data_IF_539147862609
#
_entry.id   IF_539147862609
#
_cell.length_a   1.000
_cell.length_b   1.000
_cell.length_c   1.000
_cell.angle_alpha   90.00
_cell.angle_beta   90.00
_cell.angle_gamma   90.00
#
_symmetry.space_group_name_H-M   'P 1'
#
loop_
_entity.id
_entity.type
_entity.pdbx_description
1 polymer ?
#
# COMPACT_ATOMS: atom_id res chain seq x y z
N UNK A 1 -10.78 -53.94 32.07
CA UNK A 1 -11.36 -54.57 30.96
C UNK A 1 -10.98 -53.75 29.42
N UNK A 2 -9.92 -54.79 28.92
CA UNK A 2 -9.52 -54.37 27.51
C UNK A 2 -11.03 -54.62 26.72
N UNK A 3 -11.06 -53.82 25.59
CA UNK A 3 -12.48 -54.56 24.96
C UNK A 3 -11.77 -55.38 23.98
N UNK A 4 -12.64 -56.37 23.98
CA UNK A 4 -12.09 -57.71 22.69
C UNK A 4 -12.46 -57.59 21.87
N UNK A 5 -11.73 -56.95 20.62
CA UNK A 5 -11.86 -56.94 19.06
C UNK A 5 -11.31 -58.22 18.71
N UNK A 6 -12.96 -58.83 18.09
CA UNK A 6 -12.71 -60.27 16.94
C UNK A 6 -12.19 -59.53 16.04
N UNK A 7 -11.46 -59.70 15.64
CA UNK A 7 -10.70 -59.73 14.16
C UNK A 7 -10.74 -61.01 13.02
N UNK A 8 -11.54 -60.82 12.47
CA UNK A 8 -12.17 -61.75 11.63
C UNK A 8 -11.54 -61.45 9.98
N UNK A 9 -12.23 -62.50 9.26
CA UNK A 9 -11.97 -62.16 7.67
C UNK A 9 -12.82 -62.97 6.56
N UNK A 10 -12.81 -63.08 5.32
CA UNK A 10 -13.53 -63.73 4.61
C UNK A 10 -12.77 -64.64 4.08
N UNK A 11 -13.03 -65.85 4.16
CA UNK A 11 -12.10 -66.49 3.48
C UNK A 11 -10.72 -67.04 3.30
N UNK A 12 -9.86 -67.33 2.60
CA UNK A 12 -8.27 -67.61 2.94
C UNK A 12 -7.89 -66.86 1.63
N UNK A 13 -8.71 -66.19 0.63
CA UNK A 13 -7.76 -65.58 -0.33
C UNK A 13 -7.70 -64.16 -0.40
N UNK A 14 -6.62 -63.64 -0.95
CA UNK A 14 -6.18 -62.24 -1.05
C UNK A 14 -8.05 -61.65 -2.06
N UNK A 15 -7.97 -60.24 -1.06
CA UNK A 15 -8.40 -59.14 -1.76
C UNK A 15 -8.76 -59.60 -3.61
N UNK A 16 -7.51 -59.32 -4.00
CA UNK A 16 -7.34 -59.45 -5.29
C UNK A 16 -7.85 -60.94 -5.99
N UNK A 17 -7.60 -62.04 -5.74
CA UNK A 17 -8.17 -63.54 -6.44
C UNK A 17 -9.67 -62.98 -5.87
N UNK A 18 -9.97 -63.04 -4.45
CA UNK A 18 -11.85 -62.85 -4.33
C UNK A 18 -12.49 -61.86 -5.45
N UNK A 19 -11.60 -60.83 -5.58
CA UNK A 19 -12.51 -59.62 -6.75
C UNK A 19 -12.48 -60.46 -8.15
N UNK A 20 -11.51 -61.68 -8.70
CA UNK A 20 -11.80 -62.01 -9.91
C UNK A 20 -12.79 -63.30 -9.28
N UNK A 21 -13.50 -63.98 -8.48
CA UNK A 21 -14.08 -64.73 -8.28
C UNK A 21 -15.56 -64.15 -7.66
N UNK A 22 -16.35 -63.83 -8.51
CA UNK A 22 -17.71 -63.09 -8.80
C UNK A 22 -18.91 -63.87 -7.45
N UNK A 23 -18.85 -65.17 -7.75
CA UNK A 23 -19.98 -65.82 -6.90
C UNK A 23 -20.06 -66.01 -5.85
N UNK A 24 -18.30 -65.44 -5.10
CA UNK A 24 -17.92 -65.68 -3.59
C UNK A 24 -17.35 -64.56 -2.85
N UNK A 25 -17.27 -63.31 -3.63
CA UNK A 25 -17.59 -62.26 -3.09
C UNK A 25 -18.42 -61.20 -2.73
N UNK A 26 -17.98 -61.11 -1.33
CA UNK A 26 -18.67 -60.53 -0.47
C UNK A 26 -19.10 -59.21 -0.24
N UNK A 27 -17.99 -58.02 -0.51
CA UNK A 27 -18.07 -56.94 -0.67
C UNK A 27 -18.71 -56.42 -1.93
N UNK A 28 -20.22 -56.49 -2.27
CA UNK A 28 -21.00 -56.14 -3.39
C UNK A 28 -21.48 -55.14 -2.84
N UNK A 29 -21.47 -54.38 -1.98
CA UNK A 29 -22.05 -53.19 -1.93
C UNK A 29 -21.66 -51.83 -2.42
N UNK A 30 -22.43 -50.79 -2.60
CA UNK A 30 -22.05 -49.57 -3.08
C UNK A 30 -21.19 -48.64 -2.13
N UNK A 31 -19.98 -48.21 -2.67
CA UNK A 31 -18.74 -47.53 -1.85
C UNK A 31 -18.33 -48.48 -0.95
N UNK A 32 -18.06 -49.71 -0.98
CA UNK A 32 -17.43 -50.50 -0.34
C UNK A 32 -16.03 -50.73 -0.87
N UNK A 33 -15.21 -51.24 -0.49
CA UNK A 33 -13.55 -51.42 -0.95
C UNK A 33 -13.25 -53.12 -0.29
N UNK A 34 -12.47 -53.72 -0.50
CA UNK A 34 -11.95 -54.73 -0.26
C UNK A 34 -10.52 -54.59 0.43
N UNK A 35 -9.93 -54.95 1.58
CA UNK A 35 -9.09 -55.10 2.22
C UNK A 35 -8.52 -56.18 2.49
N UNK A 36 -7.22 -56.63 2.42
CA UNK A 36 -6.32 -57.88 3.07
C UNK A 36 -6.50 -57.89 4.53
N UNK A 37 -6.57 -59.20 5.40
CA UNK A 37 -6.75 -59.28 6.82
C UNK A 37 -5.45 -59.11 7.12
N UNK A 38 -5.04 -58.27 8.14
CA UNK A 38 -3.71 -58.23 8.68
C UNK A 38 -3.23 -59.20 10.02
N UNK A 39 -4.06 -59.97 10.21
CA UNK A 39 -3.62 -61.07 11.54
C UNK A 39 -4.34 -62.59 10.84
N UNK A 40 -3.94 -62.90 9.40
CA UNK A 40 -4.08 -63.94 8.75
C UNK A 40 -4.16 -64.23 7.35
N UNK A 41 -4.89 -65.31 6.40
CA UNK A 41 -5.48 -65.62 5.47
C UNK A 41 -6.61 -64.48 5.29
N UNK A 42 -7.25 -64.72 3.92
CA UNK A 42 -8.54 -63.51 3.88
C UNK A 42 -8.51 -62.20 3.39
N UNK A 43 -9.63 -61.35 3.45
CA UNK A 43 -10.02 -60.36 3.01
C UNK A 43 -11.24 -59.80 3.98
N UNK A 44 -11.40 -58.28 4.15
CA UNK A 44 -12.47 -57.89 4.84
C UNK A 44 -12.94 -56.98 3.95
N UNK A 45 -14.11 -56.09 3.90
CA UNK A 45 -14.92 -55.02 3.40
C UNK A 45 -15.36 -54.82 4.44
N UNK A 46 -14.35 -53.03 3.82
CA UNK A 46 -14.53 -51.52 4.34
C UNK A 46 -15.35 -50.74 3.34
N UNK A 47 -15.88 -50.07 3.91
CA UNK A 47 -16.57 -48.79 3.52
C UNK A 47 -15.09 -47.75 2.71
N UNK A 48 -15.68 -46.73 1.21
CA UNK A 48 -14.42 -46.45 1.04
C UNK A 48 -14.68 -44.88 2.07
N UNK A 49 -13.19 -44.45 1.32
CA UNK A 49 -13.26 -42.87 2.15
C UNK A 49 -14.30 -41.81 1.99
N UNK A 50 -14.34 -40.84 3.01
CA UNK A 50 -15.77 -40.47 3.00
C UNK A 50 -17.32 -41.20 3.31
N UNK A 51 -17.13 -42.57 3.38
CA UNK A 51 -18.18 -43.33 4.10
C UNK A 51 -18.29 -43.95 5.05
N UNK A 52 -19.16 -44.10 5.76
CA UNK A 52 -19.68 -45.12 7.18
C UNK A 52 -20.54 -45.89 6.78
N UNK A 53 -20.51 -46.65 8.06
CA UNK A 53 -21.79 -48.31 7.95
C UNK A 53 -21.36 -49.58 7.89
N UNK A 54 -22.28 -50.21 7.31
CA UNK A 54 -21.85 -51.99 7.27
C UNK A 54 -21.47 -52.22 5.50
N UNK A 55 -20.26 -52.37 5.64
CA UNK A 55 -19.79 -52.42 4.07
C UNK A 55 -20.40 -53.91 4.02
N UNK A 56 -20.90 -54.76 4.67
CA UNK A 56 -21.65 -56.27 4.72
C UNK A 56 -22.93 -56.13 4.23
N UNK A 57 -23.93 -54.65 3.72
CA UNK A 57 -24.90 -54.49 3.50
C UNK A 57 -25.31 -53.96 2.51
N UNK A 58 -26.54 -54.77 1.65
CA UNK A 58 -26.56 -53.69 0.42
C UNK A 58 -26.89 -52.45 0.80
N UNK A 59 -26.12 -51.20 0.03
CA UNK A 59 -26.26 -49.79 0.49
C UNK A 59 -25.91 -49.46 1.95
N UNK A 60 -25.31 -50.20 2.82
CA UNK A 60 -24.60 -50.40 4.24
C UNK A 60 -23.64 -49.27 4.51
N UNK A 61 -22.63 -48.65 3.08
CA UNK A 61 -21.80 -47.63 3.30
C UNK A 61 -22.71 -46.67 2.89
N UNK A 62 -23.11 -45.84 3.62
CA UNK A 62 -23.71 -44.20 3.38
C UNK A 62 -23.13 -43.22 3.78
N UNK A 63 -22.56 -41.89 2.86
CA UNK A 63 -21.80 -40.81 2.82
C UNK A 63 -21.97 -39.95 4.48
N UNK A 64 -20.43 -39.77 4.54
CA UNK A 64 -20.22 -39.43 5.85
C UNK A 64 -20.26 -37.91 6.10
N UNK A 65 -21.63 -37.22 6.55
CA UNK A 65 -21.61 -36.02 6.49
C UNK A 65 -20.71 -35.27 7.08
N UNK A 66 -19.24 -34.58 6.98
CA UNK A 66 -18.53 -34.45 7.88
C UNK A 66 -18.82 -32.69 8.40
N UNK A 67 -19.90 -31.91 7.54
CA UNK A 67 -20.40 -30.62 8.10
C UNK A 67 -21.06 -30.86 8.91
N UNK A 68 -21.54 -31.99 9.94
CA UNK A 68 -22.64 -32.19 11.27
C UNK A 68 -21.44 -32.38 12.32
N UNK A 69 -20.19 -32.19 12.41
CA UNK A 69 -19.04 -32.56 13.06
C UNK A 69 -17.67 -31.55 12.57
N UNK A 70 -17.42 -31.04 13.85
CA UNK A 70 -16.65 -29.70 13.49
C UNK A 70 -15.44 -30.47 13.52
N UNK A 71 -14.93 -31.66 14.00
CA UNK A 71 -13.64 -32.25 14.65
C UNK A 71 -13.21 -32.97 13.19
N UNK A 72 -14.46 -32.96 12.17
CA UNK A 72 -14.03 -34.20 11.31
C UNK A 72 -14.24 -33.49 9.40
N UNK A 73 -14.76 -31.74 9.85
CA UNK A 73 -14.13 -31.25 8.94
C UNK A 73 -13.34 -30.47 9.27
N UNK A 74 -12.61 -29.59 7.96
CA UNK A 74 -11.51 -28.44 8.11
C UNK A 74 -11.89 -27.17 7.54
N UNK A 75 -13.09 -26.94 7.59
CA UNK A 75 -13.52 -25.92 6.88
C UNK A 75 -13.81 -24.84 8.72
N UNK A 76 -13.65 -23.82 8.23
CA UNK A 76 -13.88 -22.27 9.21
C UNK A 76 -14.49 -22.47 10.30
N UNK A 77 -16.31 -22.94 9.48
CA UNK A 77 -17.40 -23.10 10.48
C UNK A 77 -17.85 -24.19 9.40
N UNK A 78 -18.97 -24.95 10.35
CA UNK A 78 -20.25 -25.60 9.78
C UNK A 78 -21.12 -24.92 9.09
N UNK A 79 -21.18 -23.71 9.06
CA UNK A 79 -21.81 -22.97 8.32
C UNK A 79 -21.82 -22.41 6.84
N UNK A 80 -20.22 -22.67 6.47
CA UNK A 80 -19.40 -22.31 5.38
C UNK A 80 -18.95 -24.00 4.90
N UNK A 81 -19.82 -25.10 4.79
CA UNK A 81 -19.58 -26.71 4.55
C UNK A 81 -20.46 -26.98 3.82
N UNK A 82 -20.32 -27.32 2.56
CA UNK A 82 -21.14 -28.22 1.56
C UNK A 82 -20.94 -29.44 1.39
N UNK A 83 -21.31 -30.35 2.56
CA UNK A 83 -21.62 -31.59 1.96
C UNK A 83 -21.67 -32.36 0.29
N UNK A 84 -20.88 -33.13 0.38
CA UNK A 84 -20.96 -34.03 -1.46
C UNK A 84 -20.26 -35.52 -1.45
N UNK A 85 -21.31 -36.43 -2.22
CA UNK A 85 -20.47 -37.33 -2.11
C UNK A 85 -19.59 -37.82 -1.82
N UNK A 86 -18.86 -38.42 -0.89
CA UNK A 86 -17.63 -39.21 -0.10
C UNK A 86 -16.83 -37.60 0.56
N UNK A 87 -17.41 -36.55 0.17
CA UNK A 87 -16.48 -35.36 0.95
C UNK A 87 -17.18 -34.39 0.78
N UNK A 88 -16.38 -33.07 1.50
CA UNK A 88 -17.04 -31.98 1.72
C UNK A 88 -16.21 -30.67 0.85
N UNK A 89 -16.86 -29.85 0.56
CA UNK A 89 -16.64 -28.74 0.28
C UNK A 89 -16.59 -27.57 1.15
N UNK A 90 -15.49 -26.70 1.82
CA UNK A 90 -15.76 -25.35 2.30
C UNK A 90 -15.81 -23.89 1.49
N UNK A 91 -16.42 -23.12 1.28
CA UNK A 91 -16.31 -21.78 1.15
C UNK A 91 -16.61 -20.58 2.28
N UNK A 92 -16.10 -19.35 1.65
CA UNK A 92 -16.01 -18.50 1.95
C UNK A 92 -17.40 -17.62 2.25
N UNK A 93 -17.87 -16.97 3.43
CA UNK A 93 -19.09 -15.99 3.34
C UNK A 93 -18.66 -14.59 1.90
N UNK A 94 -20.16 -13.94 2.17
CA UNK A 94 -20.33 -13.16 0.98
C UNK A 94 -18.98 -12.22 1.52
N UNK A 95 -18.33 -11.45 0.94
CA UNK A 95 -17.56 -10.04 0.84
C UNK A 95 -15.80 -10.80 1.34
N UNK A 96 -15.88 -12.26 1.21
CA UNK A 96 -14.42 -12.92 1.68
C UNK A 96 -13.95 -13.75 0.57
N UNK A 97 -12.53 -13.94 0.34
CA UNK A 97 -12.14 -14.45 -0.66
C UNK A 97 -11.15 -15.81 0.61
N UNK A 98 -11.08 -16.61 -0.36
CA UNK A 98 -10.16 -17.72 0.02
C UNK A 98 -11.43 -19.36 -0.33
N UNK A 99 -10.32 -20.91 0.21
CA UNK A 99 -11.23 -21.58 -0.22
C UNK A 99 -12.27 -22.08 1.07
N UNK A 100 -11.90 -21.73 2.54
CA UNK A 100 -13.00 -21.74 2.98
C UNK A 100 -12.48 -22.70 4.87
N UNK A 101 -11.35 -23.25 4.48
CA UNK A 101 -10.46 -24.38 5.20
C UNK A 101 -9.95 -23.46 6.40
N UNK A 102 -9.61 -23.98 7.67
CA UNK A 102 -8.74 -23.71 8.28
C UNK A 102 -7.22 -23.53 8.28
N UNK A 103 -6.82 -24.29 7.92
CA UNK A 103 -4.78 -24.69 7.37
C UNK A 103 -4.87 -24.11 6.47
N UNK A 104 -5.24 -24.41 5.23
CA UNK A 104 -4.99 -24.38 3.53
C UNK A 104 -6.25 -23.01 3.32
N UNK A 105 -5.25 -22.07 3.05
CA UNK A 105 -5.77 -20.31 2.37
C UNK A 105 -7.22 -19.98 3.18
N UNK A 106 -7.21 -19.12 4.52
CA UNK A 106 -8.75 -19.44 5.42
C UNK A 106 -9.10 -18.12 4.40
N UNK A 107 -10.71 -17.72 4.96
CA UNK A 107 -11.10 -16.78 4.23
C UNK A 107 -10.44 -15.27 4.58
N UNK A 108 -10.47 -14.50 4.05
CA UNK A 108 -9.83 -12.90 4.05
C UNK A 108 -10.20 -12.42 2.92
N UNK A 109 -10.97 -11.15 4.35
CA UNK A 109 -11.45 -10.09 3.88
C UNK A 109 -10.74 -8.88 2.70
N UNK A 110 -11.26 -8.57 1.47
CA UNK A 110 -10.42 -7.37 1.05
C UNK A 110 -10.45 -6.49 1.86
N UNK A 111 -9.06 -5.89 2.26
CA UNK A 111 -8.68 -4.59 3.08
C UNK A 111 -8.92 -3.47 2.26
N UNK A 112 -10.28 -2.48 2.31
CA UNK A 112 -10.37 -1.14 1.90
C UNK A 112 -9.22 -0.22 2.89
N UNK A 113 -8.10 -0.56 3.47
CA UNK A 113 -7.07 0.01 4.14
C UNK A 113 -6.45 0.75 2.91
N UNK A 114 -5.63 -0.21 1.71
CA UNK A 114 -4.60 0.76 0.84
C UNK A 114 -5.19 1.54 0.39
N UNK A 115 -6.78 2.17 -0.16
CA UNK A 115 -7.13 3.36 -0.74
C UNK A 115 -7.53 4.62 0.38
N UNK A 116 -7.06 4.27 1.43
CA UNK A 116 -7.71 5.58 2.78
C UNK A 116 -5.77 6.08 2.65
N UNK A 117 -4.65 5.01 2.61
CA UNK A 117 -3.84 5.53 2.74
C UNK A 117 -2.94 6.18 2.11
N UNK A 118 -3.52 6.38 0.69
CA UNK A 118 -3.22 6.74 -0.71
C UNK A 118 -3.55 8.37 -0.80
N UNK A 119 -4.90 8.83 -0.14
CA UNK A 119 -6.05 9.48 0.19
C UNK A 119 -4.97 10.49 0.81
N UNK A 120 -4.38 10.31 2.00
CA UNK A 120 -3.39 10.89 2.96
C UNK A 120 -2.67 11.41 2.43
N UNK A 121 -1.84 10.89 1.75
CA UNK A 121 -0.52 11.29 0.91
C UNK A 121 -0.98 12.14 -0.29
N UNK A 122 -1.70 11.79 -0.72
CA UNK A 122 -2.31 12.68 -1.89
C UNK A 122 -2.47 14.33 -1.51
N UNK A 123 -3.11 14.45 -0.31
CA UNK A 123 -3.47 16.09 0.31
C UNK A 123 -2.06 16.23 0.86
N UNK A 124 -1.30 15.77 1.59
CA UNK A 124 -0.43 16.97 2.50
C UNK A 124 0.67 16.76 0.62
N UNK A 125 1.29 16.09 0.17
CA UNK A 125 1.38 16.87 -0.86
C UNK A 125 1.23 17.92 -1.80
N UNK A 126 -0.13 17.95 -1.99
CA UNK A 126 -0.87 18.81 -2.77
C UNK A 126 -0.82 20.55 -1.91
N UNK A 127 -1.40 19.73 -0.31
CA UNK A 127 -1.22 21.40 -0.02
C UNK A 127 0.32 21.93 -0.07
N UNK A 128 1.35 21.28 0.49
CA UNK A 128 2.89 21.49 0.28
C UNK A 128 2.94 22.42 -1.14
N UNK A 129 3.11 21.97 -1.85
CA UNK A 129 3.07 22.37 -3.30
C UNK A 129 2.19 23.80 -3.38
N UNK A 130 1.24 23.66 -2.86
CA UNK A 130 -0.14 25.34 -3.19
C UNK A 130 0.75 26.19 -2.26
N UNK A 131 1.22 25.94 -1.28
CA UNK A 131 2.06 26.84 -0.20
C UNK A 131 3.15 27.52 -0.95
N UNK A 132 4.16 26.49 -1.48
CA UNK A 132 4.98 26.60 -1.87
C UNK A 132 4.74 28.06 -3.59
N UNK A 133 3.61 27.38 -4.24
CA UNK A 133 4.06 27.92 -5.85
C UNK A 133 2.70 30.00 -4.91
N UNK A 134 2.06 29.73 -4.05
CA UNK A 134 1.51 30.93 -3.66
C UNK A 134 2.75 31.74 -3.04
N UNK A 135 3.80 31.17 -2.39
CA UNK A 135 4.49 32.15 -1.58
C UNK A 135 5.74 32.26 -2.95
N UNK A 136 6.03 31.76 -3.72
CA UNK A 136 6.65 32.17 -5.36
C UNK A 136 6.27 33.16 -6.09
N UNK A 137 4.54 33.21 -5.99
CA UNK A 137 4.41 34.75 -6.46
C UNK A 137 4.41 35.12 -6.18
N UNK A 138 3.81 35.64 -4.76
CA UNK A 138 3.69 36.53 -4.08
C UNK A 138 5.20 37.28 -3.72
N UNK A 139 6.36 36.73 -3.80
CA UNK A 139 7.66 36.98 -3.80
C UNK A 139 8.23 37.55 -5.04
N UNK A 140 7.33 37.23 -6.04
CA UNK A 140 7.54 37.54 -7.74
C UNK A 140 6.71 39.22 -7.37
N UNK A 141 5.58 38.98 -7.01
CA UNK A 141 4.69 40.49 -7.47
C UNK A 141 5.19 41.36 -6.41
N UNK A 142 6.01 41.23 -5.11
CA UNK A 142 6.42 42.04 -4.21
C UNK A 142 7.89 42.30 -5.02
N UNK A 143 8.65 42.10 -5.91
CA UNK A 143 9.57 42.15 -5.97
C UNK A 143 9.20 43.09 -7.58
N UNK A 144 8.29 42.98 -8.29
CA UNK A 144 8.13 43.85 -9.16
C UNK A 144 7.35 45.03 -8.60
N UNK A 145 6.51 45.28 -7.76
CA UNK A 145 6.28 46.34 -7.12
C UNK A 145 7.36 47.35 -7.02
N UNK A 146 8.25 46.66 -5.96
CA UNK A 146 9.22 47.12 -5.10
C UNK A 146 10.19 47.94 -6.50
N UNK A 147 10.23 47.14 -7.74
CA UNK A 147 10.97 47.30 -9.00
C UNK A 147 10.10 48.87 -9.22
N UNK A 148 8.69 48.83 -9.55
CA UNK A 148 7.86 49.84 -10.09
C UNK A 148 7.97 51.27 -8.72
N UNK A 149 8.02 51.01 -7.74
CA UNK A 149 8.20 51.91 -7.03
C UNK A 149 9.46 52.83 -6.68
N UNK A 150 10.63 51.95 -6.83
CA UNK A 150 11.78 52.86 -6.94
C UNK A 150 11.78 53.58 -9.08
N UNK A 151 11.36 53.21 -9.57
CA UNK A 151 11.36 54.21 -10.93
C UNK A 151 10.39 54.84 -10.86
N UNK A 152 9.06 54.79 -9.77
CA UNK A 152 8.39 55.77 -9.89
C UNK A 152 9.24 57.24 -9.22
N UNK A 153 10.05 56.81 -8.00
CA UNK A 153 10.48 58.12 -7.13
C UNK A 153 12.06 58.37 -8.05
N UNK A 154 12.64 57.43 -8.62
CA UNK A 154 13.86 57.93 -9.82
C UNK A 154 12.64 59.16 -10.60
N UNK A 155 11.85 58.84 -11.63
CA UNK A 155 11.40 59.81 -12.08
C UNK A 155 10.61 60.97 -11.33
N UNK A 156 10.05 61.20 -10.11
CA UNK A 156 10.07 62.34 -9.17
C UNK A 156 10.99 63.15 -8.58
N UNK A 157 12.51 62.51 -8.24
CA UNK A 157 13.65 63.31 -8.17
C UNK A 157 13.95 63.40 -9.09
N UNK A 158 13.49 63.70 -10.50
CA UNK A 158 14.86 64.11 -11.60
C UNK A 158 15.52 63.42 -11.98
N UNK A 159 15.60 62.42 -11.71
CA UNK A 159 16.65 61.39 -12.56
C UNK A 159 16.38 61.25 -13.95
N UNK A 160 15.09 61.59 -14.51
CA UNK A 160 15.62 61.86 -16.35
C UNK A 160 16.85 62.84 -16.71
N UNK A 161 16.71 63.88 -15.63
CA UNK A 161 17.39 64.90 -16.32
C UNK A 161 18.63 64.91 -15.54
N UNK A 162 18.98 64.33 -14.73
CA UNK A 162 20.49 63.95 -14.16
C UNK A 162 20.84 63.01 -15.30
N UNK A 163 19.87 61.79 -15.70
CA UNK A 163 20.40 61.31 -16.92
C UNK A 163 20.90 62.05 -18.27
N UNK A 164 20.52 62.70 -18.61
CA UNK A 164 19.33 63.56 -19.45
C UNK A 164 21.61 64.79 -19.83
N UNK A 165 21.47 65.47 -18.08
CA UNK A 165 22.98 65.93 -18.02
C UNK A 165 24.10 65.12 -18.09
N UNK A 166 24.35 63.92 -17.70
CA UNK A 166 25.49 62.74 -18.18
C UNK A 166 25.51 62.51 -19.15
N UNK A 167 24.61 62.30 -20.14
CA UNK A 167 24.57 62.00 -21.23
C UNK A 167 25.55 63.02 -21.95
N UNK A 168 24.88 64.31 -22.33
CA UNK A 168 25.70 65.73 -22.42
C UNK A 168 26.58 65.99 -21.90
N UNK A 169 27.87 65.68 -20.83
CA UNK A 169 28.80 65.73 -20.38
C UNK A 169 29.93 64.46 -20.23
N UNK A 170 29.45 63.31 -20.98
CA UNK A 170 30.33 62.31 -21.54
C UNK A 170 31.46 62.58 -22.65
N UNK A 171 31.33 63.70 -23.26
CA UNK A 171 32.42 64.23 -23.91
C UNK A 171 33.06 65.24 -23.42
N UNK A 172 32.79 65.71 -21.85
CA UNK A 172 33.36 66.94 -21.50
C UNK A 172 34.78 66.38 -20.44
N UNK A 173 35.52 67.38 -19.98
CA UNK A 173 36.97 66.85 -19.09
C UNK A 173 36.21 67.11 -17.75
N UNK A 174 35.35 67.99 -17.25
CA UNK A 174 34.49 67.52 -15.63
C UNK A 174 33.34 66.81 -15.72
N UNK A 175 33.52 65.59 -15.39
CA UNK A 175 32.87 64.48 -15.52
C UNK A 175 31.84 64.03 -14.25
N UNK A 176 30.67 64.15 -13.79
CA UNK A 176 30.11 63.74 -12.74
C UNK A 176 29.63 62.26 -13.29
N UNK A 177 29.92 61.51 -11.89
CA UNK A 177 29.58 59.67 -12.40
C UNK A 177 28.18 59.17 -11.17
N UNK A 178 27.77 58.46 -11.99
CA UNK A 178 26.80 57.82 -10.84
C UNK A 178 27.41 56.54 -10.67
N UNK A 179 27.58 56.14 -9.08
CA UNK A 179 28.17 54.78 -8.83
C UNK A 179 26.81 53.99 -8.53
N UNK A 180 27.49 52.83 -8.02
CA UNK A 180 26.20 51.61 -7.74
C UNK A 180 26.05 52.26 -5.76
N UNK A 181 25.07 51.72 -5.22
CA UNK A 181 24.41 52.19 -4.66
C UNK A 181 25.64 51.33 -3.14
N UNK A 182 25.60 50.19 -3.46
CA UNK A 182 26.90 49.64 -2.85
C UNK A 182 28.35 49.64 -2.76
N UNK A 183 28.64 50.92 -3.95
CA UNK A 183 29.87 51.03 -4.18
C UNK A 183 29.67 52.65 -3.14
N UNK A 184 28.99 53.29 -3.30
CA UNK A 184 28.60 54.53 -2.26
C UNK A 184 28.93 54.10 -0.93
N UNK A 185 27.94 52.60 -0.37
CA UNK A 185 27.84 52.53 1.12
C UNK A 185 29.34 51.97 1.32
N UNK A 186 30.19 51.55 0.46
CA UNK A 186 31.62 51.12 0.95
C UNK A 186 32.40 52.17 1.08
N UNK A 187 32.64 53.14 -0.21
CA UNK A 187 33.09 54.27 0.12
C UNK A 187 33.16 55.19 1.09
N UNK A 188 31.33 55.01 1.55
CA UNK A 188 30.60 55.91 2.78
C UNK A 188 30.54 55.27 4.34
N UNK A 189 31.39 54.29 4.29
CA UNK A 189 31.61 53.46 5.46
C UNK A 189 29.78 53.22 6.01
N UNK A 190 29.39 52.60 5.36
CA UNK A 190 27.96 52.53 5.63
C UNK A 190 26.95 54.10 6.21
N UNK A 191 27.39 54.88 5.56
CA UNK A 191 26.96 56.20 6.01
C UNK A 191 27.13 56.83 7.08
N UNK A 192 27.97 56.48 7.32
CA UNK A 192 28.88 57.05 8.81
C UNK A 192 28.62 58.89 8.69
N UNK A 193 28.19 59.35 10.04
CA UNK A 193 27.67 60.40 10.41
C UNK A 193 29.16 61.53 10.48
N UNK A 194 29.86 60.53 10.64
CA UNK A 194 31.40 61.20 11.05
C UNK A 194 32.31 61.86 9.69
N UNK A 195 31.58 61.16 8.85
CA UNK A 195 32.12 61.29 7.51
C UNK A 195 31.24 62.93 6.36
N UNK A 196 30.12 63.09 7.70
CA UNK A 196 29.58 64.62 6.67
C UNK A 196 30.25 65.70 6.59
N UNK A 197 30.39 66.22 5.87
CA UNK A 197 30.92 67.21 5.73
C UNK A 197 29.95 68.94 5.66
N UNK A 198 28.51 68.63 5.22
CA UNK A 198 27.62 69.33 4.95
C UNK A 198 26.03 68.80 4.62
N UNK A 199 25.23 69.25 5.11
CA UNK A 199 23.63 68.61 4.95
C UNK A 199 23.29 69.91 4.56
N UNK A 200 22.44 70.16 2.95
CA UNK A 200 21.80 71.16 2.71
C UNK A 200 20.68 71.07 2.23
N UNK A 201 19.36 71.74 1.20
CA UNK A 201 18.15 71.49 0.92
C UNK A 201 18.30 70.78 -0.18
N UNK A 202 19.59 70.30 -0.97
CA UNK A 202 19.94 69.39 -1.94
C UNK A 202 20.45 68.49 -1.70
N UNK A 203 20.98 68.04 -0.17
CA UNK A 203 21.10 66.53 0.08
C UNK A 203 22.38 66.92 1.17
N UNK A 204 22.88 65.57 1.47
CA UNK A 204 24.12 65.23 2.20
C UNK A 204 25.46 65.42 1.69
N UNK A 205 26.32 65.77 1.62
CA UNK A 205 27.78 65.73 1.12
C UNK A 205 28.64 64.85 2.29
N UNK A 206 29.09 63.83 1.47
CA UNK A 206 30.00 62.97 2.69
C UNK A 206 31.39 62.58 2.48
N UNK A 207 32.62 62.91 3.15
CA UNK A 207 34.12 62.79 2.81
C UNK A 207 34.34 61.16 2.31
N UNK A 208 34.52 60.79 1.23
CA UNK A 208 34.78 59.47 1.01
C UNK A 208 36.28 59.05 1.38
N UNK A 209 36.64 57.69 2.11
CA UNK A 209 37.88 57.39 2.52
C UNK A 209 37.96 56.60 1.62
N UNK A 210 39.14 56.67 0.65
CA UNK A 210 39.84 55.94 -0.18
C UNK A 210 41.31 54.69 0.11
N UNK A 211 40.85 53.74 0.43
CA UNK A 211 41.41 53.07 1.15
C UNK A 211 41.42 52.17 -0.21
#
# INVERSE_FOLDING_TARGET
MVPMVFDWANGDETCEIAKQNTADYVCTGSNTKCSNSTNGSGYRCECKEGFEGNPYLPGGCQDFNECHDDRKSNCLSKKNCSNIDGSYECFCPPGQYGNGMKEDEPCEQKKKKDILKWIIVGVRTGFVALFVCVSWIYLVVKQRNLIKLKEKFFRQNGGILLQQQLSRQEGSAENARIFAADELKKATQNYDESLIIGTGGYGTVYRISSR
#
